data_IF_044905342015
#
_entry.id   IF_044905342015
#
_cell.length_a   1.000
_cell.length_b   1.000
_cell.length_c   1.000
_cell.angle_alpha   90.00
_cell.angle_beta   90.00
_cell.angle_gamma   90.00
#
_symmetry.space_group_name_H-M   'P 1'
#
loop_
_entity.id
_entity.type
_entity.pdbx_description
1 polymer ?
#
# COMPACT_ATOMS: atom_id res chain seq x y z
N UNK A 1 -8.58 -10.19 -9.05
CA UNK A 1 -8.39 -9.54 -9.90
C UNK A 1 -7.89 -8.65 -8.65
N UNK A 2 -7.03 -7.48 -9.29
CA UNK A 2 -6.26 -6.03 -8.30
C UNK A 2 -7.42 -5.58 -7.67
N UNK A 3 -7.86 -5.22 -6.40
CA UNK A 3 -7.81 -4.25 -5.35
C UNK A 3 -8.09 -2.75 -6.01
N UNK A 4 -7.08 -2.29 -6.47
CA UNK A 4 -6.67 -1.06 -6.71
C UNK A 4 -6.95 -0.20 -5.66
N UNK A 5 -6.78 1.48 -6.24
CA UNK A 5 -7.04 2.67 -5.00
C UNK A 5 -7.91 2.95 -4.57
N UNK A 6 -9.23 2.80 -5.44
CA UNK A 6 -10.50 3.41 -5.02
C UNK A 6 -11.11 1.66 -4.26
N UNK A 7 -10.72 0.78 -4.73
CA UNK A 7 -11.28 -0.55 -3.66
C UNK A 7 -10.56 -0.34 -2.27
N UNK A 8 -9.45 0.33 -2.06
CA UNK A 8 -8.63 0.33 -0.67
C UNK A 8 -9.34 2.02 -0.10
N UNK A 9 -9.39 2.46 -0.55
CA UNK A 9 -10.13 3.60 -0.55
C UNK A 9 -11.41 3.42 0.53
N UNK A 10 -12.22 2.67 -0.49
CA UNK A 10 -13.43 2.52 0.30
C UNK A 10 -13.55 1.06 1.68
N UNK A 11 -12.53 0.69 1.70
CA UNK A 11 -12.52 0.04 3.32
C UNK A 11 -11.47 0.63 4.13
N UNK A 12 -11.04 1.21 3.55
CA UNK A 12 -10.15 2.34 4.60
C UNK A 12 -11.56 3.31 5.20
N UNK A 13 -12.69 3.81 4.62
CA UNK A 13 -13.77 4.54 4.93
C UNK A 13 -14.51 3.71 6.14
N UNK A 14 -14.30 2.32 6.46
CA UNK A 14 -15.17 1.97 7.35
C UNK A 14 -13.98 0.57 8.59
N UNK A 15 -12.79 1.26 8.61
CA UNK A 15 -11.61 0.58 9.03
C UNK A 15 -11.29 1.58 10.24
N UNK A 16 -10.83 1.51 11.23
CA UNK A 16 -10.45 2.90 12.46
C UNK A 16 -8.93 2.42 12.78
N UNK A 17 -8.34 1.18 12.35
CA UNK A 17 -7.47 0.55 12.16
C UNK A 17 -6.12 0.85 11.57
N UNK A 18 -4.94 0.99 12.26
CA UNK A 18 -3.85 1.32 10.90
C UNK A 18 -4.18 0.38 10.21
N UNK A 19 -3.64 0.72 8.83
CA UNK A 19 -3.67 -0.34 7.83
C UNK A 19 -2.80 -0.05 6.40
N UNK A 20 -2.46 -0.58 6.17
CA UNK A 20 -0.90 -0.94 5.09
C UNK A 20 -1.35 -1.52 3.75
N UNK A 21 -1.34 -0.61 2.61
CA UNK A 21 -1.35 -1.25 1.47
C UNK A 21 -0.33 -2.64 0.73
N UNK A 22 -0.89 -3.62 -0.13
CA UNK A 22 -0.19 -4.52 -0.38
C UNK A 22 0.07 -4.88 -1.43
N UNK A 23 0.87 -5.63 -2.65
CA UNK A 23 0.73 -6.13 -4.08
C UNK A 23 1.60 -5.22 -4.90
N UNK A 24 3.28 -5.61 -4.96
CA UNK A 24 3.80 -5.16 -5.73
C UNK A 24 4.49 -3.77 -5.55
N UNK A 25 4.11 -3.52 -4.55
CA UNK A 25 4.27 -1.54 -4.43
C UNK A 25 5.75 -1.85 -4.05
N UNK A 26 6.74 -0.31 -4.57
CA UNK A 26 8.09 0.35 -4.30
C UNK A 26 7.57 1.59 -3.34
N UNK A 27 9.07 1.97 -2.59
CA UNK A 27 8.78 3.21 -2.04
C UNK A 27 8.28 4.91 -2.46
N UNK A 28 8.14 4.62 -4.18
CA UNK A 28 7.42 5.66 -4.34
C UNK A 28 5.84 5.71 -4.26
N UNK A 29 5.64 4.48 -4.30
CA UNK A 29 3.94 4.69 -3.97
C UNK A 29 3.68 4.91 -2.68
N UNK A 30 4.86 5.24 -1.44
CA UNK A 30 4.27 5.54 -0.43
C UNK A 30 3.67 6.71 -0.17
N UNK A 31 3.75 7.93 -0.81
CA UNK A 31 3.14 9.20 -0.87
C UNK A 31 1.57 8.71 -1.45
N UNK A 32 1.06 8.01 -2.41
CA UNK A 32 0.16 7.71 -3.09
C UNK A 32 -0.99 6.55 -1.93
N UNK A 33 -0.22 6.18 -1.06
CA UNK A 33 -1.15 5.18 0.13
C UNK A 33 -1.08 6.18 0.98
N UNK A 34 -0.67 6.91 1.22
CA UNK A 34 -1.11 8.13 2.26
C UNK A 34 -2.12 8.90 2.27
N UNK A 35 -2.11 9.24 0.76
CA UNK A 35 -3.44 9.54 0.00
C UNK A 35 -4.84 9.64 0.06
N UNK A 36 -4.56 7.99 0.17
CA UNK A 36 -5.89 6.68 0.68
C UNK A 36 -5.83 6.53 1.34
N UNK A 37 -5.49 6.96 2.56
CA UNK A 37 -5.57 6.69 4.14
C UNK A 37 -4.63 5.90 4.66
N UNK A 38 -3.73 5.34 3.99
CA UNK A 38 -2.93 3.90 4.52
C UNK A 38 -1.91 4.60 5.74
N UNK A 39 -1.78 3.59 6.48
CA UNK A 39 -0.59 4.44 7.87
C UNK A 39 1.12 4.10 6.83
N UNK A 40 1.26 3.01 5.56
CA UNK A 40 2.53 3.24 4.84
C UNK A 40 2.38 2.06 3.61
N UNK A 41 2.87 1.20 3.48
CA UNK A 41 3.15 0.21 2.32
C UNK A 41 3.96 -1.19 3.06
N UNK A 42 3.09 -2.31 2.47
CA UNK A 42 3.89 -3.59 2.49
C UNK A 42 4.55 -3.99 1.11
N UNK A 43 6.26 -4.19 1.56
CA UNK A 43 6.67 -4.20 -0.07
C UNK A 43 7.69 -5.38 0.22
N UNK A 44 8.38 -6.24 -0.92
CA UNK A 44 9.36 -7.36 -0.82
C UNK A 44 10.15 -6.79 -1.63
N UNK A 45 9.98 -7.49 -2.83
CA UNK A 45 11.38 -7.20 -3.69
C UNK A 45 11.37 -6.07 -4.21
N UNK A 46 11.17 -4.69 -4.13
CA UNK A 46 11.69 -3.45 -3.84
C UNK A 46 12.38 -3.08 -2.71
N UNK A 47 12.00 -3.56 -1.82
CA UNK A 47 12.58 -3.20 -0.50
C UNK A 47 13.88 -4.35 0.19
N UNK A 48 13.75 -5.58 -0.59
CA UNK A 48 15.04 -6.56 -0.81
C UNK A 48 15.38 -6.74 -2.03
N UNK A 49 16.51 -5.94 -2.82
CA UNK A 49 16.38 -6.29 -3.88
C UNK A 49 17.73 -7.49 -4.16
N UNK A 50 17.75 -8.42 -4.73
CA UNK A 50 18.13 -10.02 -4.83
C UNK A 50 19.79 -9.76 -4.90
N UNK A 51 20.07 -8.58 -5.76
CA UNK A 51 21.51 -8.19 -6.67
C UNK A 51 22.31 -7.83 -5.63
N UNK A 52 22.67 -7.96 -4.27
CA UNK A 52 23.67 -7.34 -3.54
C UNK A 52 25.06 -8.19 -3.60
#
# INVERSE_FOLDING_TARGET
PVLGWEGFSKLREVVSLPIYVIGGLSLEDLPQARQHGAQGIAAIRTLWPTDL
#
